data_IF_614034327021
#
_entry.id   IF_614034327021
#
_cell.length_a   1.000
_cell.length_b   1.000
_cell.length_c   1.000
_cell.angle_alpha   90.00
_cell.angle_beta   90.00
_cell.angle_gamma   90.00
#
_symmetry.space_group_name_H-M   'P 1'
#
loop_
_entity.id
_entity.type
_entity.pdbx_description
1 polymer ?
#
# COMPACT_ATOMS: atom_id res chain seq x y z
N UNK A 1 31.89 8.89 -9.03
CA UNK A 1 31.93 7.19 -8.71
C UNK A 1 30.26 7.60 -9.58
N UNK A 2 29.91 6.64 -10.16
CA UNK A 2 29.01 6.95 -10.80
C UNK A 2 27.70 5.63 -10.38
N UNK A 3 26.79 5.40 -9.69
CA UNK A 3 26.38 4.17 -9.29
C UNK A 3 25.14 4.04 -10.65
N UNK A 4 26.28 3.05 -11.09
CA UNK A 4 25.27 1.83 -11.99
C UNK A 4 24.25 1.28 -11.65
N UNK A 5 23.06 1.75 -11.24
CA UNK A 5 21.99 0.99 -11.08
C UNK A 5 21.40 -0.02 -12.71
N UNK A 6 21.80 -1.27 -12.22
CA UNK A 6 20.85 -2.07 -13.18
C UNK A 6 19.46 -2.40 -12.95
N UNK A 7 18.81 -1.27 -13.79
CA UNK A 7 17.35 -1.49 -13.73
C UNK A 7 16.82 -2.74 -14.32
N UNK A 8 16.95 -3.48 -13.45
CA UNK A 8 15.32 -4.88 -14.00
C UNK A 8 13.82 -3.50 -14.63
N UNK A 9 13.68 -3.75 -15.40
CA UNK A 9 12.14 -2.87 -16.20
C UNK A 9 11.27 -2.66 -14.82
N UNK A 10 11.43 -1.72 -14.44
CA UNK A 10 10.90 -1.41 -12.94
C UNK A 10 9.41 -0.72 -13.66
N UNK A 11 9.25 -0.19 -14.35
CA UNK A 11 8.55 0.32 -15.19
C UNK A 11 7.54 -0.79 -16.37
N UNK A 12 7.10 -1.61 -16.22
CA UNK A 12 6.26 -2.00 -17.17
C UNK A 12 4.45 -1.56 -17.12
N UNK A 13 4.23 -1.61 -18.27
CA UNK A 13 2.54 -0.98 -18.53
C UNK A 13 1.96 -1.89 -17.53
N UNK A 14 0.92 -1.57 -17.14
CA UNK A 14 -0.24 -2.38 -16.81
C UNK A 14 -1.52 -2.89 -17.55
N UNK A 15 -1.60 -4.03 -17.96
CA UNK A 15 -2.63 -4.16 -18.75
C UNK A 15 -3.92 -4.02 -18.76
N UNK A 16 -5.00 -3.85 -19.59
CA UNK A 16 -6.04 -2.88 -19.86
C UNK A 16 -7.40 -3.43 -19.31
N UNK A 17 -7.39 -4.77 -17.80
CA UNK A 17 -8.02 -5.25 -17.54
C UNK A 17 -8.56 -4.32 -16.60
N UNK A 18 -10.07 -4.44 -16.27
CA UNK A 18 -10.41 -3.80 -14.94
C UNK A 18 -10.12 -4.36 -13.86
N UNK A 19 -9.33 -3.64 -12.31
CA UNK A 19 -9.01 -4.70 -11.44
C UNK A 19 -10.32 -4.71 -10.78
N UNK A 20 -10.49 -6.04 -10.03
CA UNK A 20 -11.69 -6.29 -9.24
C UNK A 20 -10.80 -6.56 -7.59
N UNK A 21 -11.72 -6.30 -6.63
CA UNK A 21 -11.65 -6.42 -5.49
C UNK A 21 -11.03 -8.27 -5.32
N UNK A 22 -10.42 -8.58 -4.14
CA UNK A 22 -9.55 -9.73 -3.86
C UNK A 22 -8.01 -10.01 -5.22
N UNK A 23 -8.61 -9.56 -6.32
CA UNK A 23 -7.09 -9.73 -7.34
C UNK A 23 -5.67 -9.02 -6.37
N UNK A 24 -4.87 -10.11 -7.21
CA UNK A 24 -3.23 -9.63 -6.43
C UNK A 24 -2.56 -9.35 -7.58
N UNK A 25 -1.47 -8.34 -7.24
CA UNK A 25 -1.03 -7.20 -7.80
C UNK A 25 0.71 -7.39 -7.41
N UNK A 26 1.66 -7.13 -7.87
CA UNK A 26 2.42 -6.21 -7.48
C UNK A 26 2.37 -4.94 -7.82
N UNK A 27 2.57 -4.61 -6.58
CA UNK A 27 2.92 -2.70 -6.48
C UNK A 27 3.72 -2.08 -5.88
N UNK A 28 4.44 -0.52 -6.38
CA UNK A 28 5.24 -0.09 -5.78
C UNK A 28 5.01 -0.04 -4.22
N UNK A 29 4.90 -0.48 -3.39
CA UNK A 29 4.61 -0.26 -2.03
C UNK A 29 5.35 0.32 -0.91
N UNK A 30 4.43 2.12 -0.57
CA UNK A 30 5.24 2.61 0.02
C UNK A 30 6.15 2.39 1.42
N UNK A 31 7.21 2.68 1.69
CA UNK A 31 7.59 2.57 3.20
C UNK A 31 6.52 3.65 3.95
N UNK A 32 6.16 3.49 4.58
CA UNK A 32 5.60 4.15 6.00
C UNK A 32 6.82 4.48 6.85
N UNK A 33 6.94 5.77 6.97
CA UNK A 33 8.38 6.01 8.18
C UNK A 33 7.33 7.06 8.98
N UNK A 34 8.00 6.89 10.40
CA UNK A 34 7.19 7.47 11.07
C UNK A 34 7.57 9.18 11.25
N UNK A 35 8.74 9.82 10.38
CA UNK A 35 8.84 11.43 10.07
C UNK A 35 8.78 11.31 8.32
N UNK A 36 8.43 11.73 7.69
CA UNK A 36 8.17 12.07 6.30
C UNK A 36 9.85 12.80 6.15
N UNK A 37 10.11 12.33 5.26
CA UNK A 37 11.47 12.80 4.44
C UNK A 37 10.86 13.65 3.13
N UNK A 38 11.61 14.70 3.10
CA UNK A 38 11.32 16.18 2.00
C UNK A 38 12.64 16.28 1.30
N UNK A 39 12.23 15.91 -0.34
CA UNK A 39 13.47 16.08 -0.71
C UNK A 39 13.62 17.50 -1.31
N UNK A 40 14.11 18.34 -0.86
CA UNK A 40 15.04 19.89 -0.59
C UNK A 40 15.22 20.11 -1.97
N UNK A 41 14.85 20.79 -2.53
CA UNK A 41 15.91 21.22 -4.23
C UNK A 41 15.69 22.66 -4.45
N UNK A 42 16.83 22.79 -4.56
CA UNK A 42 16.92 24.56 -4.75
C UNK A 42 18.15 24.71 -6.12
N UNK A 43 17.86 25.84 -6.94
CA UNK A 43 19.16 25.94 -8.28
C UNK A 43 20.43 25.97 -7.54
N UNK A 44 21.43 25.30 -8.11
CA UNK A 44 22.70 25.53 -8.03
C UNK A 44 23.23 27.16 -8.19
N UNK A 45 22.73 27.60 -9.24
CA UNK A 45 23.07 28.80 -9.49
C UNK A 45 21.93 29.53 -10.03
N UNK A 46 21.77 31.16 -9.89
CA UNK A 46 20.42 31.69 -10.52
C UNK A 46 20.23 31.36 -12.09
N UNK A 47 21.30 31.66 -12.38
CA UNK A 47 21.42 31.48 -13.92
C UNK A 47 21.38 30.05 -14.73
N UNK A 48 21.65 29.04 -13.83
CA UNK A 48 21.41 27.55 -14.56
C UNK A 48 20.37 27.00 -14.26
N UNK A 49 19.26 26.81 -15.12
CA UNK A 49 17.93 25.95 -15.08
C UNK A 49 18.38 24.22 -15.11
N UNK A 50 19.60 23.78 -15.27
CA UNK A 50 19.78 22.51 -15.51
C UNK A 50 20.74 21.90 -14.41
N UNK A 51 21.09 22.69 -13.08
CA UNK A 51 21.98 22.57 -12.16
C UNK A 51 21.19 22.67 -10.75
N UNK A 52 20.75 21.79 -10.29
CA UNK A 52 20.55 21.86 -9.00
C UNK A 52 20.99 21.00 -7.66
N UNK A 53 20.88 21.76 -6.71
CA UNK A 53 20.96 21.25 -5.53
C UNK A 53 20.02 20.57 -5.01
N UNK A 54 20.43 19.46 -4.13
CA UNK A 54 19.16 19.04 -3.24
C UNK A 54 19.46 18.73 -1.79
N UNK A 55 19.01 18.07 -0.48
CA UNK A 55 19.25 17.84 0.67
C UNK A 55 17.58 16.56 0.52
N UNK A 56 18.06 15.68 1.33
CA UNK A 56 16.94 15.21 2.01
C UNK A 56 16.59 15.08 3.78
N UNK A 57 16.02 15.94 4.10
CA UNK A 57 15.65 16.08 5.15
C UNK A 57 14.43 15.83 5.84
N UNK A 58 14.37 15.63 7.40
CA UNK A 58 13.08 15.27 8.09
C UNK A 58 12.58 16.03 7.90
N UNK A 59 10.98 16.09 8.10
CA UNK A 59 9.86 17.08 7.52
C UNK A 59 9.94 17.95 9.02
N UNK A 60 9.47 18.83 8.75
CA UNK A 60 9.99 19.71 10.12
C UNK A 60 8.71 21.20 9.76
N UNK A 61 8.23 21.91 10.64
CA UNK A 61 7.80 23.12 11.02
C UNK A 61 8.10 24.39 10.19
N UNK A 62 8.99 24.37 9.23
CA UNK A 62 9.08 24.85 8.44
C UNK A 62 8.91 24.68 6.81
N UNK A 63 8.57 23.72 6.63
CA UNK A 63 7.97 23.01 5.12
C UNK A 63 6.36 23.28 5.11
N UNK A 64 5.93 23.20 3.75
CA UNK A 64 4.58 24.24 2.89
C UNK A 64 4.50 25.39 3.43
N UNK A 65 5.45 26.22 3.89
CA UNK A 65 5.27 27.47 4.37
C UNK A 65 5.83 28.18 2.89
N UNK A 66 5.01 29.31 2.41
CA UNK A 66 5.69 30.17 1.37
C UNK A 66 7.14 30.46 1.17
N UNK A 67 8.30 30.27 0.61
CA UNK A 67 9.26 30.21 0.87
C UNK A 67 9.72 31.20 -0.43
N UNK A 68 11.07 32.18 -0.67
CA UNK A 68 11.46 33.06 -1.46
C UNK A 68 12.47 31.83 -2.42
N UNK A 69 12.04 31.13 -2.85
CA UNK A 69 12.80 30.37 -3.89
C UNK A 69 12.80 30.06 -5.59
N UNK A 70 13.95 29.86 -5.97
CA UNK A 70 13.85 30.62 -7.63
C UNK A 70 12.99 29.11 -8.25
N UNK A 71 12.21 29.33 -9.15
CA UNK A 71 10.93 28.03 -9.59
C UNK A 71 11.87 27.27 -10.24
N UNK A 72 12.15 25.68 -10.43
CA UNK A 72 12.78 24.43 -10.89
C UNK A 72 11.68 24.35 -11.99
N UNK A 73 12.05 24.18 -13.60
CA UNK A 73 10.95 24.99 -14.44
C UNK A 73 10.14 23.32 -14.52
N UNK A 74 10.73 22.21 -13.92
CA UNK A 74 10.57 20.53 -14.43
C UNK A 74 10.05 20.34 -13.30
N UNK A 75 9.50 20.57 -11.95
CA UNK A 75 9.21 20.49 -10.99
C UNK A 75 7.75 20.84 -10.72
N UNK A 76 8.00 22.02 -11.21
CA UNK A 76 6.17 22.91 -10.98
C UNK A 76 5.54 22.96 -9.56
N UNK A 77 6.87 22.94 -8.78
CA UNK A 77 5.99 23.34 -7.52
C UNK A 77 5.41 24.68 -7.04
N UNK A 78 4.40 25.10 -6.54
CA UNK A 78 3.58 26.19 -6.30
C UNK A 78 4.80 26.51 -4.88
N UNK A 79 4.29 27.74 -3.79
CA UNK A 79 4.92 28.43 -2.93
C UNK A 79 4.56 27.41 -1.74
N UNK A 80 3.92 26.74 -1.91
CA UNK A 80 3.44 25.70 -0.50
C UNK A 80 3.39 24.49 -0.42
N UNK A 81 3.92 23.89 -2.08
CA UNK A 81 4.07 22.55 -2.50
C UNK A 81 5.37 22.44 -2.25
N UNK A 82 6.03 20.77 -1.74
CA UNK A 82 7.08 20.21 -1.54
C UNK A 82 6.82 19.06 -2.38
N UNK A 83 8.47 18.42 -2.02
CA UNK A 83 8.62 16.99 -3.09
C UNK A 83 8.69 16.26 -1.19
N UNK A 84 7.91 14.86 -1.52
CA UNK A 84 7.56 13.99 -0.44
C UNK A 84 8.08 12.92 -0.65
N UNK A 85 9.38 12.65 -0.71
CA UNK A 85 9.71 11.00 -0.73
C UNK A 85 10.02 10.10 0.65
N UNK A 86 9.80 9.04 -0.07
CA UNK A 86 9.69 7.88 0.56
C UNK A 86 10.55 6.50 -0.20
N UNK A 87 11.03 5.90 0.57
CA UNK A 87 11.35 4.68 0.23
C UNK A 87 10.29 3.57 -0.52
N UNK A 88 10.80 3.12 -1.24
CA UNK A 88 9.59 1.93 -1.81
C UNK A 88 9.92 0.66 -2.08
N UNK A 89 9.30 -0.21 -2.38
CA UNK A 89 9.67 -1.86 -2.36
C UNK A 89 8.40 -2.64 -3.06
N UNK A 90 8.51 -3.13 -4.07
CA UNK A 90 8.01 -3.69 -5.31
C UNK A 90 7.18 -4.91 -4.17
N UNK A 91 6.02 -5.25 -4.35
CA UNK A 91 5.05 -6.01 -3.14
C UNK A 91 3.85 -6.81 -3.97
N UNK A 92 3.69 -7.61 -3.65
CA UNK A 92 2.14 -8.36 -3.46
C UNK A 92 1.28 -7.35 -3.12
N UNK A 93 0.22 -7.48 -3.50
CA UNK A 93 -0.64 -6.47 -3.01
C UNK A 93 -2.59 -7.04 -3.27
N UNK A 94 -3.29 -6.93 -2.38
CA UNK A 94 -4.78 -7.48 -2.92
C UNK A 94 -5.57 -6.58 -2.54
N UNK A 95 -6.28 -6.14 -3.54
CA UNK A 95 -7.49 -5.23 -3.69
C UNK A 95 -8.14 -5.26 -2.35
N UNK A 96 -8.66 -4.24 -1.99
CA UNK A 96 -9.33 -4.42 -0.99
C UNK A 96 -10.88 -3.33 -1.40
N UNK A 97 -10.71 -3.19 -1.64
CA UNK A 97 -11.58 -1.98 -2.43
C UNK A 97 -11.17 -0.94 -3.58
N UNK A 98 -12.55 -0.75 -4.91
CA UNK A 98 -12.36 0.13 -5.91
C UNK A 98 -12.73 1.29 -5.09
N UNK A 99 -12.19 2.59 -5.18
CA UNK A 99 -12.99 3.95 -4.88
C UNK A 99 -13.70 4.54 -6.24
N UNK A 100 -14.80 3.91 -6.97
CA UNK A 100 -15.50 4.42 -8.27
C UNK A 100 -15.17 5.82 -8.18
N UNK A 101 -14.78 6.37 -9.19
CA UNK A 101 -14.33 7.87 -9.82
C UNK A 101 -16.36 7.97 -10.22
N UNK A 102 -16.62 9.45 -9.96
CA UNK A 102 -18.06 9.58 -10.43
C UNK A 102 -17.76 9.70 -11.43
N UNK A 103 -19.08 9.43 -12.74
CA UNK A 103 -19.13 9.92 -14.06
C UNK A 103 -19.20 11.03 -14.49
N UNK A 104 -18.61 11.46 -14.73
CA UNK A 104 -18.67 13.05 -15.85
C UNK A 104 -19.42 13.37 -17.11
N UNK A 105 -19.57 12.19 -17.39
CA UNK A 105 -20.24 12.24 -18.89
C UNK A 105 -21.53 13.67 -18.52
N UNK A 106 -21.98 13.58 -17.01
CA UNK A 106 -23.09 14.77 -17.34
C UNK A 106 -22.29 16.13 -17.35
N UNK A 107 -21.44 16.04 -17.78
CA UNK A 107 -20.87 17.65 -17.72
C UNK A 107 -20.61 17.84 -19.31
N UNK A 108 -22.07 18.80 -20.13
CA UNK A 108 -21.56 19.58 -21.08
C UNK A 108 -20.47 20.12 -21.46
N UNK A 109 -19.89 21.16 -20.81
CA UNK A 109 -19.00 21.40 -21.64
C UNK A 109 -17.76 20.60 -21.81
N UNK A 110 -16.84 20.54 -23.08
CA UNK A 110 -15.44 20.19 -23.25
C UNK A 110 -14.72 20.30 -22.70
N UNK A 111 -14.87 22.06 -22.64
CA UNK A 111 -13.62 22.50 -21.37
C UNK A 111 -13.37 21.82 -20.11
N UNK A 112 -14.87 21.74 -19.06
CA UNK A 112 -15.12 21.55 -18.37
C UNK A 112 -14.86 19.97 -17.97
N UNK A 113 -15.28 19.07 -19.02
CA UNK A 113 -15.04 17.55 -19.31
C UNK A 113 -13.44 17.22 -18.62
N UNK A 114 -12.70 18.06 -19.44
CA UNK A 114 -11.00 18.20 -19.85
C UNK A 114 -10.29 18.13 -18.44
N UNK A 115 -10.83 19.02 -17.75
CA UNK A 115 -10.29 19.67 -15.95
C UNK A 115 -10.61 17.92 -15.58
N UNK A 116 -12.08 18.13 -15.46
CA UNK A 116 -12.44 16.93 -14.50
C UNK A 116 -12.13 15.30 -15.26
N UNK A 117 -11.11 15.41 -16.20
CA UNK A 117 -10.90 13.85 -16.45
C UNK A 117 -10.13 13.33 -15.07
N UNK A 118 -9.09 14.52 -14.92
CA UNK A 118 -8.45 14.07 -13.52
C UNK A 118 -9.19 13.03 -12.20
N UNK A 119 -10.14 14.00 -12.59
CA UNK A 119 -11.57 13.04 -11.05
C UNK A 119 -12.07 11.64 -11.78
N UNK A 120 -11.82 11.36 -12.67
CA UNK A 120 -12.29 10.27 -13.28
C UNK A 120 -11.49 8.69 -13.49
N UNK A 121 -10.51 9.00 -12.71
CA UNK A 121 -9.66 7.92 -11.91
C UNK A 121 -10.08 7.31 -11.17
N UNK A 122 -10.28 6.19 -11.22
CA UNK A 122 -10.83 4.94 -10.20
C UNK A 122 -9.16 4.98 -9.34
N UNK A 123 -9.47 4.99 -8.01
CA UNK A 123 -8.38 4.66 -7.04
C UNK A 123 -9.05 3.62 -6.45
N UNK A 124 -7.84 2.30 -6.43
CA UNK A 124 -7.67 1.22 -5.40
C UNK A 124 -7.31 1.76 -4.14
N UNK A 125 -8.38 0.76 -3.21
CA UNK A 125 -7.38 0.66 -1.66
C UNK A 125 -6.72 -0.58 -1.33
N UNK A 126 -5.60 -0.82 -1.69
CA UNK A 126 -4.64 -2.28 -1.62
C UNK A 126 -3.98 -2.27 -0.03
N UNK A 127 -3.98 -3.63 0.61
CA UNK A 127 -2.91 -4.39 1.63
C UNK A 127 -2.00 -5.20 1.09
N UNK A 128 -0.34 -4.82 1.62
CA UNK A 128 0.60 -5.40 0.94
C UNK A 128 0.63 -6.81 1.79
N UNK A 129 1.50 -7.80 1.00
CA UNK A 129 1.93 -8.99 1.42
C UNK A 129 2.87 -8.90 2.03
N UNK A 130 3.53 -9.49 2.86
CA UNK A 130 4.89 -9.79 3.78
C UNK A 130 5.20 -10.91 3.90
N UNK A 131 6.10 -11.56 3.55
CA UNK A 131 6.84 -13.00 3.97
C UNK A 131 6.94 -13.39 5.44
N UNK A 132 6.09 -14.58 5.86
CA UNK A 132 7.05 -15.20 6.89
C UNK A 132 8.48 -15.81 7.23
N UNK A 133 8.83 -15.35 8.40
CA UNK A 133 10.30 -15.37 8.99
C UNK A 133 10.40 -17.67 8.40
N UNK A 134 11.39 -17.60 7.68
CA UNK A 134 12.04 -19.26 7.60
C UNK A 134 13.53 -19.04 8.39
N UNK A 135 14.06 -20.47 8.37
CA UNK A 135 15.05 -20.44 9.04
C UNK A 135 16.34 -20.33 7.91
N UNK A 136 15.99 -19.89 6.66
CA UNK A 136 16.62 -19.38 5.18
C UNK A 136 16.51 -17.82 4.86
N UNK A 137 15.47 -17.25 5.46
CA UNK A 137 15.22 -15.70 5.67
C UNK A 137 14.76 -15.40 6.80
N UNK A 138 15.32 -14.96 7.61
CA UNK A 138 14.72 -14.03 9.04
C UNK A 138 13.72 -13.04 8.45
N UNK A 139 12.91 -13.20 8.96
CA UNK A 139 11.92 -12.15 8.63
C UNK A 139 11.35 -11.37 10.60
N UNK A 140 10.07 -10.43 9.85
CA UNK A 140 9.65 -10.02 11.25
C UNK A 140 8.23 -10.79 11.73
N UNK A 141 8.29 -11.51 10.80
CA UNK A 141 6.79 -12.89 11.30
C UNK A 141 7.24 -13.80 11.84
N UNK A 142 7.90 -14.05 13.28
CA UNK A 142 8.46 -15.41 13.31
C UNK A 142 7.11 -16.73 13.86
N UNK A 143 7.68 -17.61 13.53
CA UNK A 143 6.38 -18.43 14.04
C UNK A 143 5.75 -18.50 15.27
N UNK A 144 5.99 -18.07 16.01
CA UNK A 144 4.65 -17.44 17.71
C UNK A 144 4.03 -16.35 17.20
N UNK A 145 4.58 -15.64 16.21
CA UNK A 145 3.86 -14.54 15.77
C UNK A 145 2.82 -14.85 14.83
N UNK A 146 3.08 -16.34 13.73
CA UNK A 146 2.76 -16.02 12.79
C UNK A 146 1.52 -17.32 13.32
N UNK A 147 1.68 -18.27 14.18
CA UNK A 147 0.80 -19.13 15.01
C UNK A 147 -0.76 -18.02 15.55
N UNK A 148 -0.10 -16.73 15.98
CA UNK A 148 -1.29 -15.97 16.86
C UNK A 148 -1.87 -15.24 15.99
N UNK A 149 -1.36 -14.99 15.05
CA UNK A 149 -1.96 -14.36 13.58
C UNK A 149 -3.49 -15.43 13.14
N UNK A 150 -2.67 -16.47 12.75
CA UNK A 150 -3.54 -18.28 12.31
C UNK A 150 -4.98 -18.07 13.42
N UNK A 151 -4.86 -17.81 14.65
CA UNK A 151 -5.47 -17.91 15.61
C UNK A 151 -6.40 -16.48 15.86
N UNK A 152 -6.55 -15.54 14.60
CA UNK A 152 -6.97 -14.10 15.13
C UNK A 152 -6.41 -13.44 15.96
N UNK A 153 -5.29 -13.30 17.05
CA UNK A 153 -5.29 -12.49 17.96
C UNK A 153 -4.75 -11.32 17.55
N UNK A 154 -4.74 -10.95 16.40
CA UNK A 154 -4.28 -9.68 15.63
C UNK A 154 -5.46 -9.32 14.61
N UNK A 155 -6.12 -8.66 14.70
CA UNK A 155 -6.92 -8.38 13.20
C UNK A 155 -6.36 -7.66 12.25
N UNK A 156 -5.36 -6.72 12.58
CA UNK A 156 -4.38 -6.19 11.63
C UNK A 156 -3.68 -6.73 10.47
N UNK A 157 -3.64 -7.81 11.04
CA UNK A 157 -2.52 -8.91 10.21
C UNK A 157 -3.75 -10.37 9.96
N UNK A 158 -3.94 -10.50 8.53
CA UNK A 158 -4.31 -12.25 7.70
C UNK A 158 -3.04 -12.98 7.42
N UNK A 159 -3.38 -13.88 7.59
CA UNK A 159 -2.50 -14.86 7.03
C UNK A 159 -3.14 -16.05 6.00
N UNK A 160 -2.22 -16.22 5.19
CA UNK A 160 -2.85 -16.77 4.00
C UNK A 160 -2.00 -17.96 3.97
N UNK A 161 -2.29 -18.52 3.47
CA UNK A 161 -1.20 -20.13 4.01
C UNK A 161 -1.05 -20.62 2.19
N UNK A 162 0.11 -21.50 1.97
CA UNK A 162 0.39 -21.74 0.88
C UNK A 162 -0.63 -22.47 -0.01
N UNK A 163 -0.43 -22.20 -1.16
CA UNK A 163 -1.67 -22.86 -2.52
C UNK A 163 -1.93 -24.26 -2.42
N UNK A 164 -0.50 -24.92 -2.14
CA UNK A 164 -0.89 -26.32 -2.04
C UNK A 164 -0.69 -27.29 -0.76
N UNK A 165 -1.17 -26.01 0.50
CA UNK A 165 -0.39 -26.58 1.68
C UNK A 165 -1.45 -25.68 2.32
N UNK A 166 -2.97 -25.59 2.72
CA UNK A 166 -3.52 -25.27 3.74
C UNK A 166 -2.98 -24.84 4.97
N UNK A 167 -2.48 -25.97 5.22
CA UNK A 167 -1.62 -26.17 6.86
C UNK A 167 -0.57 -25.38 7.39
N UNK A 168 0.17 -25.03 6.13
CA UNK A 168 1.24 -24.21 6.11
C UNK A 168 1.35 -22.67 6.07
N UNK A 169 1.83 -21.83 6.75
CA UNK A 169 1.36 -20.33 6.57
C UNK A 169 2.47 -20.19 5.41
N UNK A 170 2.16 -19.06 4.16
CA UNK A 170 2.85 -18.75 3.69
C UNK A 170 3.19 -17.05 3.74
N UNK A 171 1.81 -16.14 3.83
CA UNK A 171 2.27 -14.74 4.13
C UNK A 171 0.84 -13.87 4.86
N UNK A 172 1.58 -13.04 5.22
CA UNK A 172 0.62 -12.29 5.87
C UNK A 172 0.21 -11.06 5.22
N UNK A 173 -0.93 -10.53 5.54
CA UNK A 173 -1.62 -9.32 4.69
C UNK A 173 -1.62 -8.76 5.65
N UNK A 174 -1.27 -7.19 5.25
CA UNK A 174 -0.57 -6.15 6.64
C UNK A 174 -2.25 -5.49 5.92
N UNK A 175 -2.89 -5.28 7.17
CA UNK A 175 -4.31 -4.45 7.17
C UNK A 175 -3.77 -2.90 7.76
N UNK A 176 -3.20 -2.60 8.60
CA UNK A 176 -2.13 -1.67 9.30
C UNK A 176 -1.60 -0.73 7.93
N UNK A 177 -0.94 -1.56 6.92
CA UNK A 177 -0.18 -0.74 5.99
C UNK A 177 -1.04 -0.93 4.53
N UNK A 178 -2.48 -0.61 4.62
CA UNK A 178 -3.27 -0.21 3.57
C UNK A 178 -2.87 1.07 2.81
N UNK A 179 -3.06 1.02 1.73
CA UNK A 179 -2.56 2.61 1.26
C UNK A 179 -3.38 2.81 -0.17
N UNK A 180 -3.72 3.75 -0.63
CA UNK A 180 -4.11 3.91 -1.78
C UNK A 180 -3.65 4.25 -3.02
N UNK A 181 -3.47 3.45 -4.14
CA UNK A 181 -3.22 3.65 -5.64
C UNK A 181 -4.12 3.48 -7.22
N UNK A 182 -3.65 4.15 -7.78
CA UNK A 182 -4.40 4.15 -9.20
C UNK A 182 -4.05 3.24 -10.06
N UNK A 183 -2.87 2.06 -9.59
CA UNK A 183 -2.22 1.04 -10.13
C UNK A 183 -1.95 1.44 -11.25
N UNK A 184 -1.53 1.97 -11.74
CA UNK A 184 -1.08 2.40 -12.99
C UNK A 184 0.72 1.93 -13.17
N UNK A 185 1.46 2.69 -13.90
CA UNK A 185 2.37 2.13 -14.17
C UNK A 185 3.68 1.59 -13.39
N UNK A 186 4.23 0.66 -13.45
CA UNK A 186 4.90 -0.41 -12.89
C UNK A 186 4.32 -0.76 -11.83
N UNK A 187 3.05 -1.37 -11.54
CA UNK A 187 1.84 -2.43 -11.41
C UNK A 187 1.49 -3.36 -12.40
N UNK A 188 1.50 -4.37 -12.06
CA UNK A 188 1.56 -5.78 -12.71
C UNK A 188 0.42 -7.01 -12.13
N UNK A 189 -0.63 -7.08 -12.61
CA UNK A 189 -1.18 -8.62 -12.13
C UNK A 189 -0.76 -9.49 -12.05
N UNK A 190 -1.15 -10.28 -10.64
CA UNK A 190 -0.19 -11.92 -11.07
C UNK A 190 -1.16 -12.94 -11.41
N UNK A 191 -2.20 -12.75 -11.95
CA UNK A 191 -3.26 -13.33 -12.64
C UNK A 191 -3.59 -14.30 -11.39
N UNK A 192 -3.99 -13.97 -10.07
CA UNK A 192 -4.22 -14.56 -8.72
C UNK A 192 -5.22 -14.00 -8.18
N UNK A 193 -6.37 -14.50 -7.65
CA UNK A 193 -7.40 -13.78 -7.04
C UNK A 193 -7.54 -14.41 -5.86
N UNK A 194 -8.31 -14.12 -4.45
CA UNK A 194 -8.11 -14.74 -3.45
C UNK A 194 -9.74 -15.55 -3.70
N UNK A 195 -10.14 -16.94 -2.92
CA UNK A 195 -11.76 -17.07 -2.94
C UNK A 195 -12.46 -16.49 -2.40
N UNK A 196 -13.45 -15.82 -2.70
CA UNK A 196 -14.90 -15.14 -1.87
C UNK A 196 -14.96 -15.06 -0.27
N UNK A 197 -15.47 -16.64 0.39
CA UNK A 197 -14.96 -16.81 1.51
C UNK A 197 -13.91 -16.32 1.99
N UNK A 198 -12.19 -16.55 2.34
CA UNK A 198 -11.38 -16.27 2.50
C UNK A 198 -11.16 -14.09 2.37
N UNK A 199 -11.49 -13.65 1.28
CA UNK A 199 -11.74 -12.78 1.38
C UNK A 199 -12.60 -12.02 1.47
N UNK A 200 -14.35 -11.79 2.61
CA UNK A 200 -15.42 -11.46 3.19
C UNK A 200 -14.46 -12.10 4.38
N UNK A 201 -14.11 -12.80 5.07
CA UNK A 201 -12.97 -13.02 6.23
C UNK A 201 -12.48 -11.73 6.51
N UNK A 202 -11.41 -11.41 4.95
CA UNK A 202 -10.52 -10.28 5.37
C UNK A 202 -10.72 -8.91 5.12
N UNK A 203 -11.74 -8.95 4.46
CA UNK A 203 -12.93 -7.91 4.25
C UNK A 203 -13.24 -7.18 5.76
N UNK A 204 -13.61 -8.14 6.93
CA UNK A 204 -14.42 -8.46 8.09
C UNK A 204 -13.21 -8.09 9.03
N UNK A 205 -11.86 -8.39 8.83
CA UNK A 205 -10.86 -8.39 9.56
C UNK A 205 -10.65 -6.66 9.24
N UNK A 206 -10.67 -6.11 8.63
CA UNK A 206 -10.37 -4.82 7.76
C UNK A 206 -11.28 -3.77 8.34
N UNK A 207 -12.65 -4.37 8.44
CA UNK A 207 -14.09 -3.18 8.78
C UNK A 207 -13.59 -3.19 10.71
N UNK A 208 -12.79 -3.58 10.79
CA UNK A 208 -12.79 -3.95 12.68
C UNK A 208 -11.28 -3.07 12.52
N UNK A 209 -10.66 -3.18 12.48
CA UNK A 209 -9.14 -2.18 11.90
C UNK A 209 -9.38 -0.81 11.85
N UNK A 210 -10.59 -0.23 10.69
CA UNK A 210 -10.56 0.63 10.73
C UNK A 210 -12.22 1.45 11.34
N UNK A 211 -13.02 0.48 11.73
CA UNK A 211 -14.06 1.23 12.82
C UNK A 211 -14.15 0.58 14.47
N UNK A 212 -13.66 1.38 15.47
CA UNK A 212 -14.11 1.26 17.08
C UNK A 212 -15.17 0.51 17.31
N UNK A 213 -16.14 0.46 16.36
CA UNK A 213 -17.87 -0.18 16.42
C UNK A 213 -18.23 -1.02 15.18
N UNK A 214 -17.77 -1.96 15.10
CA UNK A 214 -18.15 -2.97 13.66
C UNK A 214 -19.36 -3.88 13.79
N UNK A 215 -20.29 -3.92 12.74
CA UNK A 215 -21.26 -4.98 12.31
C UNK A 215 -20.83 -6.08 12.69
N UNK A 216 -19.26 -6.38 12.05
CA UNK A 216 -19.07 -7.55 12.19
C UNK A 216 -18.22 -8.45 13.83
N UNK A 217 -18.45 -7.37 14.19
CA UNK A 217 -17.46 -7.75 15.71
C UNK A 217 -17.70 -9.21 16.43
N UNK A 218 -19.10 -9.42 16.28
CA UNK A 218 -19.67 -10.95 16.47
C UNK A 218 -19.57 -12.06 16.14
N UNK A 219 -19.53 -11.98 14.57
CA UNK A 219 -18.95 -13.35 14.11
C UNK A 219 -17.77 -13.25 13.59
N UNK A 220 -16.73 -12.44 14.07
CA UNK A 220 -15.42 -12.24 14.30
C UNK A 220 -14.80 -12.90 15.42
N UNK A 221 -15.89 -12.45 16.28
CA UNK A 221 -15.43 -13.06 18.05
C UNK A 221 -15.68 -14.89 17.93
N UNK A 222 -16.78 -15.00 17.13
CA UNK A 222 -17.18 -16.61 17.17
C UNK A 222 -16.41 -17.26 16.74
N UNK A 223 -15.82 -16.57 15.24
CA UNK A 223 -14.73 -17.41 14.42
C UNK A 223 -12.99 -17.83 15.11
N UNK A 224 -12.88 -16.43 15.93
CA UNK A 224 -11.57 -16.30 16.79
C UNK A 224 -11.69 -17.44 18.06
N UNK A 225 -12.91 -17.44 18.34
CA UNK A 225 -13.47 -18.43 19.45
C UNK A 225 -13.05 -19.54 19.17
N UNK A 226 -13.71 -20.10 18.18
CA UNK A 226 -13.39 -21.24 17.03
C UNK A 226 -11.94 -21.81 16.85
N UNK A 227 -11.30 -20.52 16.54
CA UNK A 227 -9.96 -20.72 15.81
C UNK A 227 -9.03 -21.00 17.23
N UNK A 228 -9.19 -20.40 18.57
CA UNK A 228 -8.67 -20.20 19.36
C UNK A 228 -9.01 -21.82 20.53
N UNK A 229 -9.96 -21.90 19.98
CA UNK A 229 -10.47 -23.77 20.51
C UNK A 229 -9.61 -25.14 19.88
N UNK A 230 -9.58 -24.68 18.35
CA UNK A 230 -8.98 -25.32 17.97
C UNK A 230 -7.28 -25.29 18.02
N UNK A 231 -6.88 -24.70 18.55
CA UNK A 231 -4.93 -24.37 18.97
C UNK A 231 -4.53 -25.72 20.49
N UNK A 232 -4.30 -26.29 19.82
CA UNK A 232 -2.93 -27.15 20.96
C UNK A 232 -2.86 -26.46 22.23
N UNK A 233 -3.31 -26.98 23.78
CA UNK A 233 -3.34 -26.24 24.56
C UNK A 233 -1.84 -25.37 25.39
N UNK A 234 -1.03 -26.07 24.70
CA UNK A 234 0.38 -25.23 24.94
C UNK A 234 0.83 -23.79 24.31
N UNK A 235 -0.28 -23.69 23.25
CA UNK A 235 -0.29 -22.19 22.38
C UNK A 235 -1.41 -21.66 22.83
N UNK A 236 -2.38 -22.40 23.97
CA UNK A 236 -3.76 -21.61 24.26
C UNK A 236 -3.27 -20.42 25.88
N UNK A 237 -1.97 -20.96 25.95
CA UNK A 237 -1.63 -19.93 27.43
C UNK A 237 -0.49 -18.55 27.41
N UNK A 238 -0.73 -18.32 26.34
CA UNK A 238 0.50 -17.22 25.36
C UNK A 238 -0.49 -16.07 24.61
#
# INVERSE_FOLDING_TARGET
MGILQVFSTFLEDTPSTKPEPGSIYWVPTPNVEEVTRILDIERATPDEHCVTNFEIKQMSSVHFTSRERLPIKKLNLGDTEELIISKGKKRPVIILSAIQASNMDSISSSEQRRLASQLEKTSYLVAPFFSISTMLQPGTFGPILVARIRALHYPQFFCLPESNNPEKPNSIIRLDRVFPTYLGVGCKPMGKRLHPEPFELLLSQFSIVVNEKCAYDEPYQLIKGLAQEALPDDLKLY
#
